data_IF_193201068327
#
_entry.id   IF_193201068327
#
_cell.length_a   1.000
_cell.length_b   1.000
_cell.length_c   1.000
_cell.angle_alpha   90.00
_cell.angle_beta   90.00
_cell.angle_gamma   90.00
#
_symmetry.space_group_name_H-M   'P 1'
#
loop_
_entity.id
_entity.type
_entity.pdbx_description
1 polymer ?
#
# COMPACT_ATOMS: atom_id res chain seq x y z
N UNK A 1 -31.41 9.23 0.50
CA UNK A 1 -31.35 7.98 -0.21
C UNK A 1 -30.65 7.81 -1.51
N UNK A 2 -29.52 6.98 -1.77
CA UNK A 2 -29.15 7.60 -3.01
C UNK A 2 -29.34 6.52 -4.16
N UNK A 3 -29.91 7.17 -5.24
CA UNK A 3 -30.61 6.38 -6.14
C UNK A 3 -30.25 6.33 -7.08
N UNK A 4 -28.57 5.85 -7.54
CA UNK A 4 -27.61 5.72 -8.47
C UNK A 4 -27.26 4.30 -8.47
N UNK A 5 -27.92 3.01 -7.98
CA UNK A 5 -26.90 2.08 -8.02
C UNK A 5 -26.98 1.69 -9.34
N UNK A 6 -27.22 2.11 -10.72
CA UNK A 6 -27.44 1.62 -12.08
C UNK A 6 -26.24 2.40 -13.10
N UNK A 7 -26.00 3.11 -12.37
CA UNK A 7 -24.86 3.93 -12.99
C UNK A 7 -23.48 3.35 -12.16
N UNK A 8 -23.53 2.94 -11.11
CA UNK A 8 -22.18 2.41 -10.28
C UNK A 8 -21.94 0.56 -10.97
N UNK A 9 -22.65 0.61 -11.06
CA UNK A 9 -22.50 -1.14 -12.07
C UNK A 9 -22.64 -1.19 -13.99
N UNK A 10 -22.45 0.26 -14.37
CA UNK A 10 -22.56 0.59 -15.60
C UNK A 10 -20.96 0.43 -15.77
N UNK A 11 -20.58 1.78 -14.40
CA UNK A 11 -18.96 2.32 -14.61
C UNK A 11 -18.23 1.29 -14.40
N UNK A 12 -18.78 -0.35 -13.60
CA UNK A 12 -17.75 -1.11 -13.37
C UNK A 12 -17.24 -1.93 -14.84
N UNK A 13 -18.50 -1.86 -15.09
CA UNK A 13 -18.99 -3.03 -16.41
C UNK A 13 -17.92 -2.22 -17.29
N UNK A 14 -18.37 -1.42 -18.13
CA UNK A 14 -17.23 -0.22 -18.83
C UNK A 14 -15.78 -0.39 -18.41
N UNK A 15 -15.41 0.09 -17.11
CA UNK A 15 -13.85 -0.29 -16.80
C UNK A 15 -13.77 -0.96 -16.86
N UNK A 16 -14.54 -2.30 -16.39
CA UNK A 16 -13.72 -3.80 -16.93
C UNK A 16 -13.39 -4.28 -18.87
N UNK A 17 -14.35 -3.87 -19.69
CA UNK A 17 -14.50 -3.52 -20.49
C UNK A 17 -13.26 -2.63 -21.82
N UNK A 18 -12.53 -1.26 -20.93
CA UNK A 18 -11.56 -0.40 -21.32
C UNK A 18 -10.28 -1.59 -20.77
N UNK A 19 -10.56 -1.68 -19.81
CA UNK A 19 -9.19 -2.72 -19.45
C UNK A 19 -8.49 -3.96 -20.46
N UNK A 20 -10.03 -4.54 -20.66
CA UNK A 20 -9.66 -5.93 -21.28
C UNK A 20 -9.35 -5.59 -22.54
N UNK A 21 -9.86 -4.47 -23.54
CA UNK A 21 -9.09 -4.17 -24.96
C UNK A 21 -8.44 -3.59 -24.35
N UNK A 22 -7.89 -3.39 -23.48
CA UNK A 22 -6.25 -2.04 -23.76
C UNK A 22 -5.24 -3.55 -23.18
N UNK A 23 -5.74 -4.66 -22.62
CA UNK A 23 -4.76 -5.86 -22.23
C UNK A 23 -4.38 -6.34 -23.85
N UNK A 24 -5.71 -6.51 -24.55
CA UNK A 24 -5.50 -7.51 -25.95
C UNK A 24 -4.54 -6.58 -26.64
N UNK A 25 -5.07 -5.12 -26.33
CA UNK A 25 -4.13 -4.70 -27.52
C UNK A 25 -2.44 -4.45 -27.45
N UNK A 26 -2.23 -4.48 -26.66
CA UNK A 26 -0.65 -4.55 -25.75
C UNK A 26 -0.22 -6.08 -26.06
N UNK A 27 -0.73 -6.91 -27.04
CA UNK A 27 -0.45 -8.01 -27.54
C UNK A 27 0.16 -7.83 -29.48
N UNK A 28 -0.54 -6.19 -29.47
CA UNK A 28 0.24 -6.22 -30.92
C UNK A 28 1.14 -5.21 -31.20
N UNK A 29 1.41 -4.21 -29.79
CA UNK A 29 2.61 -3.57 -29.61
C UNK A 29 4.19 -4.47 -29.46
N UNK A 30 4.76 -3.52 -29.92
CA UNK A 30 6.48 -3.80 -29.40
C UNK A 30 6.57 -4.12 -28.13
N UNK A 31 7.15 -4.80 -27.63
CA UNK A 31 7.89 -4.38 -26.03
C UNK A 31 8.41 -3.24 -25.97
N UNK A 32 9.05 -2.21 -26.39
CA UNK A 32 9.41 -1.08 -26.19
C UNK A 32 8.34 0.31 -26.09
N UNK A 33 7.49 -0.38 -26.75
CA UNK A 33 6.15 0.52 -26.79
C UNK A 33 5.37 0.49 -25.19
N UNK A 34 5.33 1.64 -24.40
CA UNK A 34 4.87 1.94 -23.17
C UNK A 34 3.35 1.55 -23.41
N UNK A 35 2.90 0.02 -23.34
CA UNK A 35 1.20 -0.25 -23.46
C UNK A 35 0.93 -0.40 -21.94
N UNK A 36 -0.43 -0.79 -21.51
CA UNK A 36 -0.67 -0.79 -20.37
C UNK A 36 -0.26 -2.02 -19.74
N UNK A 37 0.59 -3.11 -20.37
CA UNK A 37 1.04 -3.98 -19.98
C UNK A 37 2.40 -3.94 -19.32
N UNK A 38 2.81 -3.02 -20.16
CA UNK A 38 4.15 -3.01 -19.63
C UNK A 38 4.69 -1.36 -18.50
N UNK A 39 3.34 -0.76 -18.31
CA UNK A 39 3.77 0.36 -17.53
C UNK A 39 3.39 -0.30 -16.10
N UNK A 40 4.10 0.47 -15.78
CA UNK A 40 4.27 -0.35 -14.19
C UNK A 40 3.39 0.85 -13.50
N UNK A 41 2.03 -0.05 -12.53
CA UNK A 41 0.81 0.35 -12.26
C UNK A 41 1.33 1.28 -11.54
N UNK A 42 1.06 2.60 -12.02
CA UNK A 42 1.39 4.00 -11.15
C UNK A 42 1.13 4.18 -9.14
N UNK A 43 0.23 2.53 -8.86
CA UNK A 43 0.26 2.10 -7.78
C UNK A 43 0.78 1.14 -7.31
N UNK A 44 1.42 0.47 -7.95
CA UNK A 44 2.10 -0.21 -7.33
C UNK A 44 3.21 0.15 -5.86
N UNK A 45 2.82 -0.44 -5.30
CA UNK A 45 3.90 -0.33 -3.98
C UNK A 45 4.66 -0.82 -3.88
N UNK A 46 6.38 -0.16 -4.16
CA UNK A 46 7.67 -1.16 -4.94
C UNK A 46 7.79 -1.56 -3.01
N UNK A 47 7.98 -2.54 -2.43
CA UNK A 47 8.38 -2.92 -1.50
C UNK A 47 9.90 -2.51 -1.04
N UNK A 48 10.95 -2.24 -2.48
CA UNK A 48 12.19 -2.24 -2.35
C UNK A 48 12.25 -0.78 -2.21
N UNK A 49 11.69 -0.21 -2.35
CA UNK A 49 11.89 1.31 -1.98
C UNK A 49 11.43 1.95 -0.59
N UNK A 50 10.49 0.80 -0.03
CA UNK A 50 9.89 1.66 1.14
C UNK A 50 11.46 0.81 2.26
N UNK A 51 11.62 -0.26 1.66
CA UNK A 51 13.40 -0.55 2.51
C UNK A 51 13.97 -0.02 2.20
N UNK A 52 14.17 0.38 1.30
CA UNK A 52 15.90 1.63 0.97
C UNK A 52 15.52 2.92 1.38
N UNK A 53 14.67 3.22 1.58
CA UNK A 53 14.19 4.62 2.48
C UNK A 53 13.98 4.06 4.03
N UNK A 54 13.51 2.95 4.71
CA UNK A 54 13.89 3.25 5.86
C UNK A 54 14.50 1.77 6.31
N UNK A 55 15.81 1.91 6.18
CA UNK A 55 16.86 0.44 6.47
C UNK A 55 17.04 0.35 7.81
N UNK A 56 16.59 1.39 9.19
CA UNK A 56 16.40 0.74 10.18
C UNK A 56 14.82 0.54 10.93
N UNK A 57 14.49 0.21 10.37
CA UNK A 57 13.03 -0.34 10.47
C UNK A 57 13.09 -1.30 11.36
N UNK A 58 12.51 -1.09 12.89
CA UNK A 58 12.93 -2.11 13.70
C UNK A 58 11.52 -3.01 13.71
N UNK A 59 12.03 -4.91 13.79
CA UNK A 59 11.16 -5.78 13.21
C UNK A 59 9.60 -5.55 13.74
N UNK A 60 8.84 -4.93 14.66
CA UNK A 60 7.67 -4.83 14.75
C UNK A 60 7.07 -4.01 13.78
N UNK A 61 7.87 -2.81 13.11
CA UNK A 61 7.24 -2.00 12.25
C UNK A 61 7.38 -2.50 11.25
N UNK A 62 7.87 -3.53 10.67
CA UNK A 62 7.55 -4.19 9.30
C UNK A 62 6.50 -4.71 8.72
N UNK A 63 5.10 -4.26 9.30
CA UNK A 63 3.98 -4.37 8.14
C UNK A 63 4.62 -3.13 7.15
N UNK A 64 4.16 -3.65 6.11
CA UNK A 64 3.70 -3.43 5.32
C UNK A 64 2.78 -2.75 4.21
N UNK A 65 1.98 -1.66 4.86
CA UNK A 65 0.63 -1.22 4.83
C UNK A 65 0.97 0.15 4.06
N UNK A 66 -0.14 0.12 2.68
CA UNK A 66 0.15 0.92 2.00
C UNK A 66 -0.85 1.81 3.24
N UNK A 67 -0.24 3.41 3.26
CA UNK A 67 -0.61 4.39 3.73
C UNK A 67 -2.09 5.22 2.79
N UNK A 68 -2.96 4.61 3.40
CA UNK A 68 -4.36 4.83 2.50
C UNK A 68 -4.59 6.71 2.18
N UNK A 69 -4.00 7.34 3.76
CA UNK A 69 -3.80 8.76 3.71
C UNK A 69 -2.88 9.69 3.53
N UNK A 70 -2.71 10.50 4.12
CA UNK A 70 -1.59 11.71 4.13
C UNK A 70 -1.13 11.11 5.61
N UNK A 71 0.48 11.08 5.20
CA UNK A 71 0.83 11.26 6.77
C UNK A 71 0.49 11.75 7.86
N UNK A 72 0.13 12.41 8.60
CA UNK A 72 0.14 12.94 9.82
C UNK A 72 1.28 13.16 10.70
N UNK A 73 1.87 13.50 11.41
CA UNK A 73 2.40 13.89 13.06
C UNK A 73 1.68 14.18 14.04
N UNK A 74 1.57 13.64 14.77
CA UNK A 74 0.63 13.70 16.18
C UNK A 74 1.52 13.20 17.25
N UNK A 75 1.49 14.09 18.14
CA UNK A 75 1.81 13.55 19.57
C UNK A 75 0.83 12.64 20.40
N UNK A 76 1.18 11.45 20.93
CA UNK A 76 0.89 10.71 21.31
C UNK A 76 0.28 11.37 22.46
N UNK A 77 -0.77 10.73 23.15
CA UNK A 77 -1.30 11.00 24.34
C UNK A 77 -0.64 9.43 25.45
N UNK A 78 -0.94 10.22 26.37
CA UNK A 78 -0.67 9.16 27.57
C UNK A 78 -0.83 7.80 27.27
N UNK A 79 -2.32 7.15 27.32
CA UNK A 79 -2.61 5.58 26.96
C UNK A 79 -2.13 5.40 25.79
N UNK A 80 -2.06 6.28 24.46
CA UNK A 80 -1.59 5.76 23.29
C UNK A 80 0.04 5.57 23.56
N UNK A 81 1.01 6.68 24.33
CA UNK A 81 2.10 5.86 24.51
C UNK A 81 2.58 4.76 25.66
N UNK A 82 1.80 4.87 26.66
CA UNK A 82 1.74 3.85 26.84
C UNK A 82 1.43 2.08 26.50
N UNK A 83 0.46 2.07 25.71
CA UNK A 83 0.12 1.33 24.81
C UNK A 83 1.95 0.93 23.28
N UNK A 84 1.51 1.50 22.83
CA UNK A 84 2.88 1.90 22.22
C UNK A 84 4.45 1.34 22.64
N UNK A 85 4.67 1.89 23.90
CA UNK A 85 5.64 1.35 24.82
C UNK A 85 5.30 -0.54 24.98
N UNK A 86 4.03 -0.64 25.09
CA UNK A 86 4.04 -1.99 25.51
C UNK A 86 4.40 -2.63 24.54
N UNK A 87 3.85 -2.70 23.69
CA UNK A 87 3.50 -3.12 22.03
C UNK A 87 5.02 -3.38 21.92
N UNK A 88 6.01 -2.12 21.84
CA UNK A 88 7.20 -2.86 21.40
C UNK A 88 8.08 -3.45 22.49
N UNK A 89 7.91 -3.03 23.70
CA UNK A 89 8.42 -4.19 24.53
C UNK A 89 8.33 -5.85 24.67
N UNK A 90 7.03 -6.21 24.01
CA UNK A 90 6.43 -7.16 23.93
C UNK A 90 6.74 -7.99 22.45
N UNK A 91 6.69 -7.55 21.31
CA UNK A 91 7.21 -7.39 19.95
C UNK A 91 8.20 -7.46 19.42
N UNK A 92 9.45 -6.24 19.94
CA UNK A 92 10.80 -6.00 19.39
C UNK A 92 11.44 -7.52 20.16
N UNK A 93 11.57 -8.21 18.81
CA UNK A 93 12.79 -8.90 19.33
C UNK A 93 14.34 -8.81 19.84
N UNK A 94 14.91 -7.22 19.13
CA UNK A 94 15.83 -6.55 19.37
C UNK A 94 16.07 -5.89 20.89
N UNK A 95 14.39 -5.59 21.89
CA UNK A 95 14.36 -5.02 22.28
C UNK A 95 14.75 -6.35 23.82
N UNK A 96 14.48 -7.29 23.57
CA UNK A 96 14.45 -8.83 24.86
C UNK A 96 15.84 -8.48 25.19
N UNK A 97 16.62 -8.39 24.81
CA UNK A 97 18.04 -8.87 25.14
C UNK A 97 18.56 -7.80 26.04
N UNK A 98 17.99 -6.38 26.30
CA UNK A 98 17.99 -5.41 27.23
C UNK A 98 16.80 -5.53 28.35
N UNK A 99 15.93 -6.21 28.38
CA UNK A 99 15.09 -6.62 29.06
C UNK A 99 15.61 -7.45 30.36
N UNK A 100 16.66 -8.31 30.56
CA UNK A 100 17.11 -9.42 30.95
C UNK A 100 18.10 -9.25 31.74
#
# INVERSE_FOLDING_TARGET
>A
MINNKTRAEGSICEASLIQEVGYFACYYFDPDIQSRRIRSKQNEFHIEDFIYQNPHTRSVFNQLARLASKCTTKYLNYVEFNAAKLHVLINCDEVKDFIR
#
